data_IF_124526358176
#
_entry.id   IF_124526358176
#
_cell.length_a   1.000
_cell.length_b   1.000
_cell.length_c   1.000
_cell.angle_alpha   90.00
_cell.angle_beta   90.00
_cell.angle_gamma   90.00
#
_symmetry.space_group_name_H-M   'P 1'
#
loop_
_entity.id
_entity.type
_entity.pdbx_description
1 polymer ?
#
# COMPACT_ATOMS: atom_id res chain seq x y z
N UNK A 1 54.77 28.58 -23.16
CA UNK A 1 54.40 29.18 -22.15
C UNK A 1 53.10 27.89 -22.48
N UNK A 2 52.29 27.97 -23.95
CA UNK A 2 50.70 27.15 -24.38
C UNK A 2 51.29 25.01 -23.56
N UNK A 3 51.83 24.87 -23.68
CA UNK A 3 51.72 23.57 -23.06
C UNK A 3 51.63 23.26 -21.45
N UNK A 4 52.35 24.22 -20.75
CA UNK A 4 52.13 24.50 -19.17
C UNK A 4 50.62 24.92 -19.00
N UNK A 5 50.18 25.68 -19.69
CA UNK A 5 48.65 25.55 -19.26
C UNK A 5 47.91 24.50 -19.76
N UNK A 6 48.19 23.68 -20.76
CA UNK A 6 47.41 22.76 -20.84
C UNK A 6 47.85 21.48 -19.98
N UNK A 7 49.16 21.48 -18.87
CA UNK A 7 48.85 20.47 -17.87
C UNK A 7 48.40 20.88 -16.45
N UNK A 8 48.70 21.86 -16.62
CA UNK A 8 47.43 22.46 -15.22
C UNK A 8 45.99 22.54 -15.61
N UNK A 9 45.53 22.47 -16.59
CA UNK A 9 44.27 22.11 -16.58
C UNK A 9 43.77 20.69 -16.66
N UNK A 10 44.78 19.85 -17.41
CA UNK A 10 44.86 18.13 -17.52
C UNK A 10 44.69 17.56 -15.71
N UNK A 11 45.84 18.22 -15.32
CA UNK A 11 45.38 18.15 -13.90
C UNK A 11 44.57 18.53 -12.67
N UNK A 12 43.75 19.48 -13.09
CA UNK A 12 43.07 20.31 -12.70
C UNK A 12 41.37 19.15 -12.60
N UNK A 13 41.07 19.20 -14.10
CA UNK A 13 40.07 18.19 -14.46
C UNK A 13 40.53 16.49 -13.82
N UNK A 14 41.71 15.82 -13.87
CA UNK A 14 41.82 14.71 -12.93
C UNK A 14 41.37 15.10 -11.60
N UNK A 15 42.20 16.08 -10.71
CA UNK A 15 41.40 16.16 -9.50
C UNK A 15 40.08 16.35 -9.07
N UNK A 16 39.62 16.97 -9.83
CA UNK A 16 37.97 17.14 -10.08
C UNK A 16 37.38 16.18 -10.35
N UNK A 17 37.86 15.02 -10.81
CA UNK A 17 37.58 13.47 -10.92
C UNK A 17 36.83 12.62 -10.04
N UNK A 18 37.98 13.03 -9.01
CA UNK A 18 38.24 12.77 -7.94
C UNK A 18 37.02 12.95 -6.98
N UNK A 19 36.84 14.41 -6.95
CA UNK A 19 35.25 14.68 -6.25
C UNK A 19 34.12 14.01 -6.62
N UNK A 20 34.18 12.93 -6.97
CA UNK A 20 32.44 12.10 -7.28
C UNK A 20 32.49 11.60 -5.78
N UNK A 21 31.88 12.26 -5.16
CA UNK A 21 31.30 11.57 -4.27
C UNK A 21 30.39 10.59 -4.41
N UNK A 22 30.76 9.54 -4.29
CA UNK A 22 29.91 8.25 -3.96
C UNK A 22 28.90 8.31 -2.66
N UNK A 23 28.05 8.17 -3.27
CA UNK A 23 26.83 8.46 -2.74
C UNK A 23 26.16 6.74 -1.66
N UNK A 24 26.57 6.83 -0.35
CA UNK A 24 27.12 5.47 0.27
C UNK A 24 25.73 5.30 0.33
N UNK A 25 25.13 4.17 -0.66
CA UNK A 25 24.05 2.95 -0.14
C UNK A 25 23.70 1.98 0.37
N UNK A 26 22.93 1.95 1.74
CA UNK A 26 23.15 1.05 2.47
C UNK A 26 21.90 -0.20 2.49
N UNK A 27 22.20 -1.08 2.11
CA UNK A 27 21.44 -2.47 2.21
C UNK A 27 21.34 -3.02 3.55
N UNK A 28 20.47 -3.02 4.42
CA UNK A 28 20.01 -3.60 5.35
C UNK A 28 19.66 -4.73 5.27
N UNK A 29 20.00 -5.83 5.68
CA UNK A 29 19.74 -7.00 5.16
C UNK A 29 19.84 -8.03 6.76
N UNK A 30 18.12 -8.40 7.58
CA UNK A 30 18.14 -9.21 8.50
C UNK A 30 16.90 -9.87 9.04
N UNK A 31 16.43 -10.01 10.11
CA UNK A 31 15.22 -10.40 11.03
C UNK A 31 14.86 -9.91 12.00
N UNK A 32 13.38 -9.33 12.15
CA UNK A 32 13.35 -9.08 13.32
C UNK A 32 12.66 -9.95 14.35
N UNK A 33 13.08 -10.33 15.66
CA UNK A 33 12.48 -11.83 16.60
C UNK A 33 12.42 -10.67 17.41
N UNK A 34 10.81 -11.67 18.30
CA UNK A 34 10.82 -11.81 19.53
C UNK A 34 11.79 -12.15 20.81
N UNK A 35 12.55 -11.50 21.60
CA UNK A 35 13.42 -11.73 22.24
C UNK A 35 13.13 -13.03 23.39
N UNK A 36 11.69 -13.35 23.89
CA UNK A 36 11.49 -13.94 24.64
C UNK A 36 10.74 -15.76 23.82
N UNK A 37 10.42 -15.83 22.61
CA UNK A 37 10.02 -16.94 21.97
C UNK A 37 11.10 -17.45 20.67
N UNK A 38 12.14 -16.25 20.37
CA UNK A 38 12.43 -16.58 19.15
C UNK A 38 12.33 -16.35 18.35
N UNK A 39 10.25 -16.18 18.07
CA UNK A 39 9.94 -16.19 16.50
C UNK A 39 10.40 -14.85 15.92
N UNK A 40 9.64 -15.12 14.51
CA UNK A 40 10.17 -14.16 13.84
C UNK A 40 8.54 -12.91 14.20
N UNK A 41 8.84 -11.72 14.27
CA UNK A 41 7.70 -10.79 14.43
C UNK A 41 7.00 -10.07 12.93
N UNK A 42 5.95 -10.57 12.30
CA UNK A 42 5.49 -10.02 10.94
C UNK A 42 5.22 -8.98 10.81
N UNK A 43 5.79 -8.00 9.82
CA UNK A 43 5.44 -6.71 9.82
C UNK A 43 5.91 -5.50 10.83
N UNK A 44 7.07 -6.38 11.52
CA UNK A 44 7.68 -5.07 12.11
C UNK A 44 8.42 -3.62 11.18
N UNK A 45 8.31 -2.90 11.71
CA UNK A 45 8.46 -1.63 10.99
C UNK A 45 9.61 -1.26 11.12
N UNK A 46 10.53 -1.08 10.13
CA UNK A 46 11.80 -0.36 10.17
C UNK A 46 12.14 0.35 9.38
N UNK A 47 11.87 1.85 10.20
CA UNK A 47 12.66 3.04 9.78
C UNK A 47 13.59 3.90 9.83
N UNK A 48 13.85 4.70 8.95
CA UNK A 48 14.77 5.63 8.94
C UNK A 48 14.00 7.13 9.28
N UNK A 49 14.27 7.65 10.46
CA UNK A 49 13.21 9.08 10.93
C UNK A 49 13.60 9.79 9.76
N UNK A 50 15.31 10.46 9.70
CA UNK A 50 15.72 11.76 8.95
C UNK A 50 15.40 11.67 7.24
N UNK A 51 14.55 10.18 7.07
CA UNK A 51 14.02 10.74 5.31
C UNK A 51 12.51 10.05 5.36
N UNK A 52 11.97 9.73 6.67
CA UNK A 52 10.95 9.47 6.26
C UNK A 52 10.91 8.37 5.36
N UNK A 53 11.51 7.18 5.09
CA UNK A 53 12.07 6.31 4.97
C UNK A 53 12.02 5.18 5.53
N UNK A 54 11.09 3.77 5.02
CA UNK A 54 10.89 2.76 6.32
C UNK A 54 10.99 1.26 5.09
N UNK A 55 10.95 0.46 5.63
CA UNK A 55 10.10 -1.41 5.31
C UNK A 55 9.95 -1.82 5.84
N UNK A 56 9.13 -3.18 6.08
CA UNK A 56 8.55 -3.87 7.06
C UNK A 56 9.11 -5.32 6.76
N UNK A 57 8.92 -5.64 7.95
CA UNK A 57 9.52 -7.42 8.11
C UNK A 57 8.08 -8.05 7.06
N UNK A 58 8.80 -9.58 6.69
CA UNK A 58 7.85 -10.44 5.88
C UNK A 58 7.21 -11.41 7.12
N UNK A 59 6.31 -12.20 6.52
CA UNK A 59 5.40 -13.42 7.60
C UNK A 59 6.33 -14.24 8.82
N UNK A 60 7.89 -14.35 8.39
CA UNK A 60 8.72 -14.97 8.98
C UNK A 60 9.90 -14.07 9.68
N UNK A 61 9.26 -12.52 9.87
CA UNK A 61 10.19 -11.66 10.41
C UNK A 61 11.51 -11.22 9.54
N UNK A 62 11.69 -11.65 8.25
CA UNK A 62 12.80 -11.10 7.53
C UNK A 62 12.42 -9.99 7.23
N UNK A 63 13.66 -8.71 6.96
CA UNK A 63 13.31 -7.32 6.09
C UNK A 63 15.11 -7.19 5.77
N UNK A 64 14.37 -6.52 4.40
CA UNK A 64 15.47 -5.68 3.71
C UNK A 64 15.39 -4.36 3.18
N UNK A 65 15.89 -3.52 3.65
CA UNK A 65 15.77 -2.15 3.87
C UNK A 65 16.90 -1.05 2.67
N UNK A 66 16.70 -0.93 1.99
CA UNK A 66 17.83 -0.12 0.58
C UNK A 66 17.48 1.84 1.02
N UNK A 67 18.48 2.16 1.55
CA UNK A 67 18.85 3.53 2.29
C UNK A 67 19.45 3.98 1.00
N UNK A 68 18.90 5.04 0.46
CA UNK A 68 20.27 5.82 -0.60
C UNK A 68 20.17 7.22 -0.10
N UNK A 69 21.41 7.54 0.07
CA UNK A 69 22.76 8.57 0.70
C UNK A 69 21.98 8.70 1.89
N UNK A 70 22.43 7.77 2.57
CA UNK A 70 22.75 7.90 4.13
C UNK A 70 23.35 7.73 4.78
N UNK A 71 24.22 8.64 6.16
CA UNK A 71 25.48 8.56 6.43
C UNK A 71 25.47 7.21 7.71
N UNK A 72 27.26 6.72 7.80
CA UNK A 72 26.95 5.75 8.65
C UNK A 72 26.73 6.23 9.74
N UNK A 73 26.76 7.72 10.49
CA UNK A 73 26.16 7.83 12.18
C UNK A 73 25.22 8.09 12.12
N UNK A 74 24.09 7.65 10.86
CA UNK A 74 22.75 7.94 11.24
C UNK A 74 22.10 6.41 11.99
N UNK A 75 21.03 6.78 11.89
CA UNK A 75 20.12 5.69 12.96
C UNK A 75 18.51 5.24 12.16
N UNK A 76 18.62 3.48 11.59
CA UNK A 76 17.18 3.03 11.62
C UNK A 76 17.13 3.17 12.92
N UNK A 77 15.54 2.91 13.36
CA UNK A 77 14.76 2.13 14.64
C UNK A 77 13.38 1.33 13.92
N UNK A 78 13.79 -0.21 14.78
CA UNK A 78 13.30 -1.25 14.69
C UNK A 78 11.70 -1.27 15.62
N UNK A 79 10.56 -1.60 15.14
CA UNK A 79 9.35 -1.30 16.20
C UNK A 79 8.74 -2.24 15.99
N UNK A 80 7.72 -2.76 16.56
CA UNK A 80 6.67 -3.67 16.39
C UNK A 80 5.63 -3.56 17.75
N UNK A 81 4.44 -3.88 17.59
CA UNK A 81 3.23 -3.74 18.62
C UNK A 81 3.79 -4.42 19.63
N UNK A 82 3.48 -3.96 21.03
CA UNK A 82 3.99 -4.38 22.15
C UNK A 82 5.41 -4.83 22.25
N UNK A 83 6.26 -4.34 21.15
CA UNK A 83 7.42 -4.27 21.78
C UNK A 83 8.93 -2.92 21.63
N UNK A 84 9.64 -2.96 22.74
CA UNK A 84 10.35 -1.94 22.99
C UNK A 84 11.35 -1.48 21.57
N UNK A 85 11.07 -0.14 21.18
CA UNK A 85 11.46 0.62 19.91
C UNK A 85 13.26 0.01 20.42
N UNK A 86 13.68 -0.48 19.00
CA UNK A 86 14.81 -0.68 18.94
C UNK A 86 15.78 0.20 18.04
N UNK A 87 16.59 1.30 18.49
CA UNK A 87 17.45 2.14 17.54
C UNK A 87 18.66 1.55 16.96
N UNK A 88 19.45 1.12 15.83
CA UNK A 88 20.47 0.67 15.65
C UNK A 88 20.91 1.37 14.68
N UNK A 89 22.61 1.91 14.54
CA UNK A 89 23.76 2.71 13.77
C UNK A 89 23.72 2.14 12.51
N UNK A 90 23.38 2.86 11.25
CA UNK A 90 23.92 2.35 9.89
C UNK A 90 24.94 1.77 9.73
N UNK A 91 26.21 2.21 10.28
CA UNK A 91 27.44 1.96 10.18
C UNK A 91 27.53 0.69 10.89
N UNK A 92 26.93 0.24 12.17
CA UNK A 92 27.11 -0.66 13.34
C UNK A 92 26.06 -1.89 12.40
N UNK A 93 25.59 -2.04 11.21
CA UNK A 93 24.35 -2.52 11.38
C UNK A 93 25.16 -4.39 10.47
N UNK A 94 25.53 -5.04 11.59
CA UNK A 94 25.46 -6.83 10.95
C UNK A 94 24.02 -6.80 9.97
N UNK A 95 24.63 -7.67 8.38
CA UNK A 95 24.01 -8.24 7.64
C UNK A 95 23.60 -9.67 8.26
N UNK A 96 22.35 -10.22 7.92
CA UNK A 96 21.79 -11.01 8.35
C UNK A 96 21.48 -11.61 9.47
N UNK A 97 21.81 -10.74 10.59
CA UNK A 97 21.29 -11.11 12.07
C UNK A 97 19.84 -10.80 12.14
N UNK A 98 19.59 -11.23 13.36
CA UNK A 98 18.99 -11.20 14.28
C UNK A 98 18.51 -10.18 15.21
N UNK A 99 17.57 -9.36 14.71
CA UNK A 99 17.17 -8.12 15.71
C UNK A 99 16.21 -8.32 16.32
N UNK A 100 16.57 -8.74 17.54
CA UNK A 100 15.72 -9.19 18.61
C UNK A 100 14.83 -7.95 19.11
N UNK A 101 13.62 -7.56 18.85
CA UNK A 101 13.18 -6.91 19.73
C UNK A 101 12.51 -7.32 21.07
N UNK A 102 12.68 -6.70 22.16
CA UNK A 102 12.44 -7.24 23.79
C UNK A 102 10.87 -7.02 23.86
N UNK A 103 10.04 -7.51 24.31
CA UNK A 103 8.50 -7.55 24.57
C UNK A 103 8.36 -6.62 25.42
N UNK A 104 7.92 -5.10 25.13
CA UNK A 104 7.59 -4.41 25.89
C UNK A 104 7.08 -5.14 26.92
N UNK A 105 7.57 -5.06 28.05
CA UNK A 105 6.47 -5.79 29.13
C UNK A 105 6.38 -4.06 30.28
N UNK A 106 5.23 -3.25 29.66
CA UNK A 106 4.49 -2.94 30.19
C UNK A 106 3.74 -3.53 30.52
N UNK A 107 2.89 -3.53 32.19
CA UNK A 107 2.02 -4.35 32.18
C UNK A 107 0.88 -4.22 30.95
N UNK A 108 0.20 -5.64 30.84
CA UNK A 108 -0.39 -5.81 29.50
C UNK A 108 -1.80 -4.44 29.78
N UNK A 109 -1.58 -3.04 29.21
CA UNK A 109 -2.23 -1.74 30.06
C UNK A 109 -3.83 -2.47 29.86
N UNK A 110 -3.86 -2.76 31.56
CA UNK A 110 -4.92 -3.64 31.44
C UNK A 110 -6.37 -3.47 30.51
N UNK A 111 -6.59 -4.38 29.75
CA UNK A 111 -7.40 -4.03 28.19
C UNK A 111 -8.71 -3.41 28.91
N UNK A 112 -8.93 -1.87 28.75
CA UNK A 112 -9.96 -1.59 29.85
C UNK A 112 -11.19 -1.33 29.87
N UNK A 113 -11.68 -2.12 30.06
CA UNK A 113 -13.64 -2.47 30.47
C UNK A 113 -13.48 -0.88 30.84
N UNK A 114 -13.82 -0.07 30.25
CA UNK A 114 -13.20 1.56 30.63
C UNK A 114 -14.11 1.91 31.76
N UNK A 115 -12.72 1.91 32.41
CA UNK A 115 -13.53 2.86 34.01
C UNK A 115 -14.30 3.49 34.20
N UNK A 116 -15.99 3.15 34.28
CA UNK A 116 -17.00 4.36 34.08
C UNK A 116 -17.42 4.73 32.93
N UNK A 117 -17.97 3.61 31.76
CA UNK A 117 -18.56 4.78 30.35
C UNK A 117 -19.85 5.96 30.86
N UNK A 118 -20.05 5.71 31.14
CA UNK A 118 -21.35 6.87 31.80
C UNK A 118 -20.39 8.01 31.72
N UNK A 119 -19.68 9.06 31.44
CA UNK A 119 -18.87 10.18 31.36
C UNK A 119 -18.57 10.46 30.59
N UNK A 120 -17.88 9.48 29.78
CA UNK A 120 -17.04 9.54 28.64
C UNK A 120 -18.30 9.96 27.32
N UNK A 121 -18.11 11.21 26.92
CA UNK A 121 -18.68 11.82 25.69
C UNK A 121 -18.38 10.83 24.31
N UNK A 122 -18.29 9.90 24.13
CA UNK A 122 -18.45 9.37 22.56
C UNK A 122 -19.14 10.19 21.76
N UNK A 123 -19.98 9.87 21.46
CA UNK A 123 -20.87 11.07 20.07
C UNK A 123 -19.74 12.43 20.20
N UNK A 124 -19.71 13.37 21.25
CA UNK A 124 -19.18 14.80 20.76
C UNK A 124 -17.74 14.21 20.01
N UNK A 125 -16.98 13.09 21.22
CA UNK A 125 -15.40 12.77 20.80
C UNK A 125 -15.54 12.23 18.72
N UNK A 126 -16.17 11.22 18.76
CA UNK A 126 -16.20 10.50 17.38
C UNK A 126 -16.52 11.64 16.55
N UNK A 127 -17.33 13.24 16.51
CA UNK A 127 -17.34 13.86 15.88
C UNK A 127 -16.32 14.70 15.54
N UNK A 128 -15.29 14.75 16.74
CA UNK A 128 -14.15 15.24 16.98
C UNK A 128 -12.87 14.61 16.03
N UNK A 129 -12.87 13.17 15.84
CA UNK A 129 -12.68 12.60 15.47
C UNK A 129 -12.63 12.98 13.61
N UNK A 130 -12.96 12.55 13.78
CA UNK A 130 -14.12 12.66 11.96
C UNK A 130 -14.09 14.12 11.48
N UNK A 131 -13.79 15.08 11.91
CA UNK A 131 -13.36 16.10 11.74
C UNK A 131 -11.80 16.73 11.68
N UNK A 132 -11.06 16.06 12.55
CA UNK A 132 -9.69 16.38 12.52
C UNK A 132 -9.20 15.31 11.27
N UNK A 133 -9.97 14.01 11.10
CA UNK A 133 -9.09 13.22 9.81
C UNK A 133 -9.91 14.10 8.54
N UNK A 134 -10.50 14.47 8.69
CA UNK A 134 -11.34 15.23 7.26
C UNK A 134 -10.44 16.34 7.28
N UNK A 135 -10.65 17.48 8.05
CA UNK A 135 -9.93 18.36 8.38
C UNK A 135 -8.48 18.83 7.71
N UNK A 136 -7.13 17.86 8.28
CA UNK A 136 -6.00 17.22 7.71
C UNK A 136 -5.45 16.91 6.80
N UNK A 137 -6.72 16.39 6.30
CA UNK A 137 -6.65 15.16 4.82
C UNK A 137 -5.48 15.89 3.22
N UNK A 138 -5.15 15.47 2.86
CA UNK A 138 -4.39 16.17 2.08
C UNK A 138 -5.73 16.80 1.06
N UNK A 139 -5.63 18.19 0.21
CA UNK A 139 -6.49 18.84 -0.51
C UNK A 139 -6.51 18.61 -1.84
N UNK A 140 -5.02 18.03 -2.15
CA UNK A 140 -3.95 18.34 -3.24
C UNK A 140 -3.96 16.76 -3.95
N UNK A 141 -3.54 16.25 -5.40
CA UNK A 141 -3.57 15.37 -5.82
C UNK A 141 -1.82 14.57 -5.10
N UNK A 142 -2.22 13.50 -4.64
CA UNK A 142 -0.81 12.98 -4.16
C UNK A 142 -0.53 11.29 -5.25
N UNK A 143 0.74 11.00 -4.86
CA UNK A 143 1.41 9.84 -5.15
C UNK A 143 2.02 9.28 -3.83
N UNK A 144 1.98 7.65 -4.46
CA UNK A 144 2.43 7.18 -3.60
C UNK A 144 3.19 5.93 -3.87
N UNK A 145 3.96 5.60 -4.07
CA UNK A 145 4.63 4.13 -4.05
C UNK A 145 4.16 3.06 -3.13
N UNK A 146 3.65 1.59 -4.00
CA UNK A 146 3.18 0.90 -3.30
C UNK A 146 3.09 -0.34 -3.65
N UNK A 147 2.97 -1.49 -2.86
CA UNK A 147 2.45 -2.35 -3.47
C UNK A 147 1.43 -3.38 -3.28
N UNK A 148 0.74 -4.09 -4.51
CA UNK A 148 -0.46 -4.29 -4.49
C UNK A 148 -0.52 -5.89 -4.78
N UNK A 149 -1.70 -6.39 -3.88
CA UNK A 149 -2.09 -7.74 -4.52
C UNK A 149 -3.20 -8.65 -4.40
N UNK A 150 -3.48 -9.26 -5.05
CA UNK A 150 -4.82 -9.84 -5.42
C UNK A 150 -4.46 -11.53 -5.34
N UNK A 151 -5.89 -12.06 -4.95
CA UNK A 151 -5.54 -13.13 -4.50
C UNK A 151 -7.66 -13.88 -4.25
N UNK A 152 -7.45 -14.85 -5.09
CA UNK A 152 -8.92 -15.61 -5.62
C UNK A 152 -8.85 -17.02 -5.06
N UNK A 153 -9.28 -17.90 -4.03
CA UNK A 153 -9.56 -19.06 -3.37
C UNK A 153 -10.91 -19.36 -3.84
N UNK A 154 -11.08 -20.81 -4.32
CA UNK A 154 -11.97 -21.17 -4.54
C UNK A 154 -12.18 -22.64 -3.75
N UNK A 155 -13.13 -22.99 -2.95
CA UNK A 155 -13.42 -23.74 -1.43
C UNK A 155 -12.44 -23.81 -0.50
N UNK A 156 -11.39 -22.64 -0.91
CA UNK A 156 -10.19 -22.42 -0.13
C UNK A 156 -8.65 -22.96 -1.10
N UNK A 157 -9.03 -23.98 -1.77
CA UNK A 157 -7.97 -23.66 -2.98
C UNK A 157 -7.46 -22.08 -3.58
N UNK A 158 -6.27 -21.86 -3.89
CA UNK A 158 -5.82 -21.01 -4.64
C UNK A 158 -5.75 -21.00 -6.01
N UNK A 159 -7.01 -20.34 -6.63
CA UNK A 159 -7.34 -20.29 -8.36
C UNK A 159 -6.54 -19.30 -8.82
N UNK A 160 -6.43 -18.09 -8.44
CA UNK A 160 -5.62 -16.89 -8.97
C UNK A 160 -4.95 -16.01 -7.95
N UNK A 161 -3.70 -15.60 -8.49
CA UNK A 161 -2.74 -14.47 -7.37
C UNK A 161 -2.31 -13.54 -8.66
N UNK A 162 -2.17 -12.23 -8.50
CA UNK A 162 -1.71 -10.97 -9.24
C UNK A 162 -0.53 -10.56 -7.95
N UNK A 163 0.41 -10.32 -8.08
CA UNK A 163 1.34 -9.07 -6.86
C UNK A 163 1.90 -7.90 -8.29
N UNK A 164 1.85 -6.74 -7.81
CA UNK A 164 1.78 -5.54 -8.44
C UNK A 164 2.91 -4.59 -7.59
N UNK A 165 4.18 -3.63 -7.97
CA UNK A 165 4.79 -2.51 -7.73
C UNK A 165 4.48 -1.45 -8.63
N UNK A 166 4.24 -0.62 -8.29
CA UNK A 166 3.48 0.78 -8.61
C UNK A 166 3.34 1.96 -8.03
N UNK A 167 2.02 2.77 -8.48
CA UNK A 167 1.72 3.73 -7.64
C UNK A 167 0.52 3.77 -7.58
N UNK A 168 0.27 4.43 -6.29
CA UNK A 168 -1.21 5.02 -6.12
C UNK A 168 -1.25 6.09 -6.36
N UNK A 169 -2.39 7.02 -7.03
CA UNK A 169 -2.45 8.06 -7.45
C UNK A 169 -4.07 8.92 -7.20
N UNK A 170 -3.92 9.09 -6.06
CA UNK A 170 -4.94 10.26 -5.36
C UNK A 170 -5.00 11.78 -6.59
N UNK A 171 -6.18 11.86 -6.96
CA UNK A 171 -6.65 13.02 -7.74
C UNK A 171 -7.66 14.18 -7.31
N UNK A 172 -7.23 15.19 -7.12
CA UNK A 172 -8.98 16.08 -6.84
C UNK A 172 -9.51 16.19 -7.49
N UNK A 173 -9.54 15.97 -8.96
CA UNK A 173 -10.75 15.67 -9.94
C UNK A 173 -11.84 15.17 -9.98
N UNK A 174 -12.98 15.36 -10.25
CA UNK A 174 -13.72 14.25 -9.42
C UNK A 174 -14.82 14.31 -10.43
N UNK A 175 -14.69 14.78 -11.76
CA UNK A 175 -15.73 15.25 -12.86
C UNK A 175 -16.79 13.64 -12.87
N UNK A 176 -16.23 12.51 -13.69
CA UNK A 176 -16.60 11.43 -13.93
C UNK A 176 -17.08 10.51 -13.06
N UNK A 177 -16.83 10.37 -11.92
CA UNK A 177 -17.60 9.46 -10.95
C UNK A 177 -16.68 9.78 -9.35
N UNK A 178 -17.47 10.12 -8.39
CA UNK A 178 -17.00 10.65 -7.10
C UNK A 178 -15.77 9.26 -6.39
N UNK A 179 -15.77 8.14 -6.82
CA UNK A 179 -14.87 6.95 -6.22
C UNK A 179 -14.44 6.73 -7.18
N UNK A 180 -13.94 7.26 -7.96
CA UNK A 180 -12.75 7.10 -9.43
C UNK A 180 -11.75 8.16 -9.15
N UNK A 181 -11.51 8.64 -8.48
CA UNK A 181 -10.38 9.91 -8.56
C UNK A 181 -9.12 9.33 -7.03
N UNK A 182 -9.22 7.76 -6.79
CA UNK A 182 -7.73 7.39 -6.94
C UNK A 182 -7.79 5.97 -7.18
N UNK A 183 -6.90 5.68 -8.25
CA UNK A 183 -6.65 4.66 -8.69
C UNK A 183 -4.75 3.91 -8.49
N UNK A 184 -4.68 2.44 -8.76
CA UNK A 184 -3.26 2.49 -9.05
C UNK A 184 -2.89 1.79 -10.06
N UNK A 185 -1.49 2.39 -10.70
CA UNK A 185 -1.16 2.13 -11.33
C UNK A 185 -0.12 1.18 -11.45
N UNK A 186 -0.19 -0.18 -12.19
CA UNK A 186 0.67 -0.90 -11.68
C UNK A 186 1.85 -0.48 -12.60
N UNK A 187 3.67 -1.15 -12.17
CA UNK A 187 4.37 -1.97 -13.05
C UNK A 187 5.06 -2.87 -13.35
N UNK A 188 5.61 -3.38 -12.64
CA UNK A 188 6.26 -4.80 -12.72
C UNK A 188 5.33 -5.62 -12.09
N UNK A 189 4.86 -6.65 -12.92
CA UNK A 189 3.78 -7.08 -12.16
C UNK A 189 4.01 -8.89 -12.05
N UNK A 190 3.48 -9.69 -11.56
CA UNK A 190 3.89 -11.29 -11.49
C UNK A 190 2.67 -11.44 -11.49
N UNK A 191 2.07 -12.68 -11.78
CA UNK A 191 0.68 -13.31 -11.65
C UNK A 191 0.32 -14.68 -12.05
N UNK A 192 -0.76 -15.37 -11.77
CA UNK A 192 -0.95 -16.68 -12.54
C UNK A 192 -2.56 -17.07 -12.31
N UNK A 193 -2.90 -17.91 -13.20
CA UNK A 193 -4.02 -18.51 -13.13
C UNK A 193 -3.88 -20.39 -13.04
N UNK A 194 -4.29 -20.64 -12.13
CA UNK A 194 -4.13 -22.57 -11.58
C UNK A 194 -5.53 -22.70 -12.52
N UNK A 195 -6.36 -22.40 -12.13
CA UNK A 195 -8.06 -22.88 -12.37
C UNK A 195 -8.96 -21.93 -13.06
N UNK A 196 -9.21 -22.10 -14.52
CA UNK A 196 -10.07 -21.73 -15.41
C UNK A 196 -11.57 -21.34 -14.46
N UNK A 197 -12.01 -21.97 -13.63
CA UNK A 197 -13.32 -21.51 -13.03
C UNK A 197 -13.14 -19.61 -12.35
N UNK A 198 -11.98 -19.52 -12.54
CA UNK A 198 -11.54 -17.59 -12.14
C UNK A 198 -12.27 -17.00 -13.10
N UNK A 199 -12.15 -17.30 -14.46
CA UNK A 199 -13.16 -17.00 -15.55
C UNK A 199 -14.54 -16.98 -15.41
N UNK A 200 -15.21 -17.88 -14.94
CA UNK A 200 -16.64 -17.95 -14.50
C UNK A 200 -17.28 -16.11 -13.41
N UNK A 201 -16.48 -16.05 -12.89
CA UNK A 201 -16.81 -14.77 -12.09
C UNK A 201 -16.59 -13.74 -12.43
N UNK A 202 -16.12 -13.02 -13.68
CA UNK A 202 -15.90 -12.38 -14.51
C UNK A 202 -17.17 -12.01 -15.50
N UNK A 203 -18.29 -11.61 -14.55
CA UNK A 203 -20.00 -11.66 -15.16
C UNK A 203 -19.91 -10.72 -16.24
N UNK A 204 -19.99 -10.98 -17.44
CA UNK A 204 -20.41 -10.27 -19.23
C UNK A 204 -20.17 -8.59 -18.75
N UNK A 205 -19.09 -7.93 -19.10
CA UNK A 205 -18.77 -7.11 -18.82
C UNK A 205 -19.17 -6.24 -21.07
N UNK A 206 -20.18 -6.19 -21.22
CA UNK A 206 -21.11 -5.54 -22.03
C UNK A 206 -20.28 -5.97 -23.84
N UNK A 207 -19.46 -6.57 -23.67
CA UNK A 207 -18.42 -6.52 -24.87
C UNK A 207 -17.29 -7.25 -24.42
N UNK A 208 -16.39 -7.10 -23.56
CA UNK A 208 -15.34 -8.05 -23.01
C UNK A 208 -15.39 -9.68 -22.29
N UNK A 209 -14.76 -10.28 -22.87
CA UNK A 209 -15.05 -11.71 -22.77
C UNK A 209 -14.54 -12.22 -21.31
N UNK A 210 -15.14 -13.36 -20.88
CA UNK A 210 -15.23 -13.87 -19.31
C UNK A 210 -13.50 -14.28 -19.25
N UNK A 211 -12.88 -14.70 -20.11
CA UNK A 211 -11.71 -14.95 -19.86
C UNK A 211 -10.49 -14.26 -19.46
N UNK A 212 -10.63 -13.27 -17.99
CA UNK A 212 -9.86 -12.31 -17.76
C UNK A 212 -9.74 -12.14 -16.37
N UNK A 213 -8.16 -11.60 -15.93
CA UNK A 213 -8.00 -11.06 -14.49
C UNK A 213 -7.76 -9.86 -14.93
N UNK A 214 -8.38 -8.95 -13.94
CA UNK A 214 -8.27 -7.51 -14.07
C UNK A 214 -7.64 -6.93 -12.80
N UNK A 215 -6.36 -6.08 -12.64
CA UNK A 215 -6.07 -5.81 -11.49
C UNK A 215 -7.03 -4.56 -11.01
N UNK A 216 -7.67 -5.30 -9.46
CA UNK A 216 -8.52 -4.74 -8.57
C UNK A 216 -8.13 -3.78 -7.64
N UNK A 217 -6.41 -3.32 -7.67
CA UNK A 217 -6.05 -2.06 -7.47
C UNK A 217 -6.64 -0.52 -7.89
N UNK A 218 -7.53 -0.82 -7.89
CA UNK A 218 -8.29 0.50 -7.89
C UNK A 218 -9.88 -0.12 -6.85
N UNK A 219 -10.42 -0.75 -6.64
CA UNK A 219 -11.47 -1.66 -5.98
C UNK A 219 -11.11 -1.28 -4.34
N UNK A 220 -10.32 -1.21 -3.95
CA UNK A 220 -9.28 -1.33 -2.53
C UNK A 220 -9.24 0.45 -2.47
N UNK A 221 -8.63 0.75 -3.14
CA UNK A 221 -8.95 2.33 -3.00
C UNK A 221 -10.15 2.96 -2.98
N UNK A 222 -10.92 2.89 -4.24
CA UNK A 222 -12.19 2.95 -4.02
C UNK A 222 -12.96 2.70 -3.05
N UNK A 223 -12.97 1.39 -1.92
CA UNK A 223 -13.21 1.34 -0.83
C UNK A 223 -13.00 2.58 0.45
N UNK A 224 -11.78 2.53 0.53
CA UNK A 224 -11.14 3.70 1.21
C UNK A 224 -12.13 5.21 1.14
N UNK A 225 -12.43 5.60 -0.37
CA UNK A 225 -13.20 6.37 -0.91
C UNK A 225 -14.16 6.40 -0.72
N UNK A 226 -15.44 5.24 -0.34
CA UNK A 226 -16.40 4.84 -0.19
C UNK A 226 -16.42 4.89 1.51
N UNK A 227 -15.15 4.92 2.06
CA UNK A 227 -15.48 5.00 3.97
C UNK A 227 -15.68 6.86 4.01
N UNK A 228 -14.94 7.58 3.38
CA UNK A 228 -14.88 8.35 3.24
C UNK A 228 -15.70 9.54 3.14
N UNK A 229 -16.81 8.97 1.89
CA UNK A 229 -17.95 9.69 1.39
C UNK A 229 -19.77 9.18 1.80
N UNK A 230 -19.67 7.97 2.01
CA UNK A 230 -20.77 7.09 2.29
C UNK A 230 -20.55 6.33 4.09
N UNK A 231 -19.66 6.07 4.35
CA UNK A 231 -19.25 5.38 5.43
C UNK A 231 -19.09 6.33 6.75
N UNK A 232 -18.12 5.69 7.83
CA UNK A 232 -18.06 6.09 9.31
C UNK A 232 -17.81 7.51 9.25
N UNK A 233 -16.57 7.29 8.15
CA UNK A 233 -15.92 8.80 8.09
C UNK A 233 -16.77 9.94 7.07
N UNK A 234 -17.78 10.05 6.72
CA UNK A 234 -18.44 10.73 6.11
C UNK A 234 -19.45 11.85 7.04
N UNK A 235 -19.30 13.15 7.38
CA UNK A 235 -20.03 13.91 8.42
C UNK A 235 -21.41 14.16 8.06
N UNK A 236 -21.54 14.03 6.74
CA UNK A 236 -23.17 13.80 6.62
C UNK A 236 -24.06 12.70 6.70
N UNK A 237 -23.37 11.59 6.82
CA UNK A 237 -24.02 10.11 7.27
C UNK A 237 -23.29 10.45 9.03
N UNK A 238 -22.84 10.63 9.67
CA UNK A 238 -22.11 10.80 11.09
C UNK A 238 -23.52 9.99 11.82
N UNK A 239 -24.87 10.73 12.03
CA UNK A 239 -25.63 10.75 12.66
C UNK A 239 -26.61 9.26 12.59
N UNK A 240 -26.18 8.49 11.46
CA UNK A 240 -26.66 7.21 11.04
C UNK A 240 -25.82 6.57 11.68
N UNK A 241 -24.54 6.61 12.10
CA UNK A 241 -23.86 5.53 13.10
C UNK A 241 -24.44 5.29 14.39
N UNK A 242 -24.36 4.41 15.12
CA UNK A 242 -24.36 4.05 16.51
C UNK A 242 -22.61 3.79 17.05
N UNK A 243 -22.20 4.53 17.76
CA UNK A 243 -20.92 4.15 18.27
C UNK A 243 -21.01 3.82 20.17
N UNK A 244 -20.56 2.63 20.54
CA UNK A 244 -20.45 2.17 21.73
C UNK A 244 -18.75 2.06 22.10
N UNK A 245 -17.75 2.64 22.86
CA UNK A 245 -16.65 2.45 23.44
C UNK A 245 -16.44 1.00 23.95
N UNK A 246 -15.57 0.19 23.37
CA UNK A 246 -15.04 -1.10 23.17
C UNK A 246 -13.89 -1.78 24.56
N UNK A 247 -13.02 -0.90 24.40
CA UNK A 247 -11.84 -0.95 25.62
C UNK A 247 -11.10 0.09 25.12
N UNK A 248 -9.91 0.39 25.82
CA UNK A 248 -8.50 1.47 25.33
C UNK A 248 -7.41 0.29 25.70
N UNK A 249 -6.23 0.56 25.15
CA UNK A 249 -5.30 0.23 25.51
C UNK A 249 -4.26 1.49 25.44
N UNK A 250 -2.70 1.15 25.70
CA UNK A 250 -1.77 2.29 25.82
C UNK A 250 -0.29 1.74 24.55
N UNK A 251 -0.35 2.45 23.77
CA UNK A 251 0.89 1.94 22.68
C UNK A 251 1.51 3.47 22.84
N UNK A 252 2.57 2.93 22.76
CA UNK A 252 4.24 3.92 22.40
C UNK A 252 3.44 5.50 23.40
N UNK A 253 3.06 5.24 24.78
CA UNK A 253 2.97 6.30 25.50
C UNK A 253 1.65 7.13 25.04
N UNK A 254 0.66 7.08 24.03
CA UNK A 254 -0.50 7.19 23.96
C UNK A 254 -1.78 6.72 24.39
N UNK A 255 -2.36 6.72 24.82
CA UNK A 255 -3.98 5.62 24.89
C UNK A 255 -4.63 5.97 23.90
N UNK A 256 -5.03 4.35 23.18
CA UNK A 256 -5.41 4.24 21.90
C UNK A 256 -6.95 3.31 22.24
N UNK A 257 -7.98 4.05 22.22
CA UNK A 257 -9.46 3.73 22.00
C UNK A 257 -10.30 3.02 21.12
N UNK A 258 -10.46 1.79 21.29
CA UNK A 258 -11.15 0.45 20.79
C UNK A 258 -12.91 1.38 20.59
N UNK A 259 -13.07 1.45 19.18
CA UNK A 259 -14.71 2.32 19.05
C UNK A 259 -15.02 1.64 18.20
N UNK A 260 -16.26 0.52 18.82
CA UNK A 260 -17.60 -0.12 17.96
C UNK A 260 -17.87 0.86 16.89
N UNK A 261 -18.65 0.71 16.24
CA UNK A 261 -19.93 1.78 15.20
C UNK A 261 -20.35 0.38 14.70
N UNK A 262 -21.91 1.12 14.33
CA UNK A 262 -22.75 0.26 13.63
C UNK A 262 -23.68 1.26 12.81
N UNK A 263 -24.24 0.86 11.74
CA UNK A 263 -25.36 1.82 10.70
C UNK A 263 -25.99 0.84 10.67
N UNK A 264 -26.93 0.97 9.31
CA UNK A 264 -27.70 -0.23 8.58
C UNK A 264 -26.53 -1.15 7.27
N UNK A 265 -25.79 -0.47 7.17
CA UNK A 265 -24.50 -1.19 5.97
C UNK A 265 -23.18 -1.62 6.27
N UNK A 266 -22.92 -0.69 7.72
CA UNK A 266 -21.50 -0.77 8.04
C UNK A 266 -21.19 -1.10 9.94
N UNK A 267 -20.48 -2.18 10.00
CA UNK A 267 -20.24 -2.69 11.28
C UNK A 267 -18.81 -2.93 11.78
N UNK A 268 -18.31 -2.24 12.61
CA UNK A 268 -16.87 -2.27 12.99
C UNK A 268 -16.46 -1.61 14.22
N UNK A 269 -14.93 -1.73 13.92
CA UNK A 269 -14.18 -1.01 14.65
C UNK A 269 -13.29 0.40 14.74
N UNK A 270 -13.13 1.37 14.79
CA UNK A 270 -12.29 2.16 14.67
C UNK A 270 -11.28 2.14 16.07
N UNK A 271 -9.93 2.46 15.45
CA UNK A 271 -9.30 2.73 16.68
C UNK A 271 -8.27 4.13 16.60
N UNK A 272 -8.34 4.94 18.02
CA UNK A 272 -8.16 6.23 17.44
C UNK A 272 -7.64 6.39 18.73
N UNK A 273 -6.28 7.30 18.83
CA UNK A 273 -5.38 8.21 19.85
C UNK A 273 -6.57 9.01 20.63
N UNK A 274 -6.95 8.88 21.81
CA UNK A 274 -7.38 9.54 22.67
C UNK A 274 -6.98 11.22 23.15
N UNK A 275 -5.77 11.57 22.99
CA UNK A 275 -5.02 13.26 22.88
C UNK A 275 -5.36 13.53 21.58
N UNK A 276 -4.61 12.99 20.40
CA UNK A 276 -4.28 13.58 19.21
C UNK A 276 -5.38 13.23 18.20
N UNK A 277 -6.54 12.33 18.36
CA UNK A 277 -7.66 12.09 17.15
C UNK A 277 -7.51 11.45 15.83
N UNK A 278 -6.66 11.01 15.98
CA UNK A 278 -5.39 10.07 14.86
C UNK A 278 -6.37 8.58 14.77
N UNK A 279 -6.72 8.23 13.73
CA UNK A 279 -7.37 6.72 13.48
C UNK A 279 -5.78 6.37 13.05
N UNK A 280 -5.91 5.29 14.02
CA UNK A 280 -4.34 4.16 13.29
C UNK A 280 -5.20 3.13 12.29
N UNK A 281 -6.19 2.64 12.54
CA UNK A 281 -6.71 1.66 11.85
C UNK A 281 -8.53 1.35 12.01
N UNK A 282 -8.96 0.93 10.92
CA UNK A 282 -10.29 0.71 10.86
C UNK A 282 -10.86 -0.44 10.40
N UNK A 283 -11.43 -1.41 10.90
CA UNK A 283 -11.44 -3.31 11.00
C UNK A 283 -13.18 -2.66 11.39
N UNK A 284 -13.63 -3.66 9.64
CA UNK A 284 -15.18 -3.37 9.40
C UNK A 284 -15.97 -4.25 8.63
N UNK A 285 -16.92 -4.62 8.49
CA UNK A 285 -17.96 -5.15 7.62
C UNK A 285 -19.08 -4.17 6.98
N UNK A 286 -18.61 -4.35 5.80
CA UNK A 286 -19.66 -3.12 4.66
C UNK A 286 -20.33 -4.01 3.72
N UNK A 287 -21.64 -3.77 3.26
CA UNK A 287 -22.87 -4.06 2.61
C UNK A 287 -22.61 -4.12 1.29
N UNK A 288 -21.90 -2.75 0.94
CA UNK A 288 -21.87 -1.71 0.01
C UNK A 288 -20.47 -1.72 -0.78
N UNK A 289 -19.96 -2.77 -0.80
CA UNK A 289 -19.05 -2.70 -1.38
C UNK A 289 -18.15 -3.14 -3.10
N UNK A 290 -18.05 -2.42 -3.72
CA UNK A 290 -17.86 -3.24 -4.97
C UNK A 290 -16.64 -4.14 -5.33
N UNK A 291 -16.95 -5.14 -5.76
CA UNK A 291 -16.06 -6.69 -6.01
C UNK A 291 -16.33 -6.14 -7.83
N UNK A 292 -14.77 -5.73 -8.31
CA UNK A 292 -14.71 -6.07 -9.88
C UNK A 292 -15.02 -7.47 -10.36
N UNK A 293 -14.21 -8.62 -9.77
CA UNK A 293 -15.13 -9.75 -10.66
C UNK A 293 -16.05 -9.86 -10.36
N UNK A 294 -17.18 -9.89 -9.46
CA UNK A 294 -18.28 -10.22 -9.37
C UNK A 294 -19.43 -9.12 -9.78
N UNK A 295 -18.59 -8.07 -10.59
CA UNK A 295 -19.21 -6.95 -11.51
C UNK A 295 -20.39 -6.01 -10.83
N UNK A 296 -20.27 -5.83 -9.34
CA UNK A 296 -21.67 -5.55 -7.69
C UNK A 296 -20.87 -5.11 -6.59
N UNK A 297 -21.80 -4.37 -6.15
CA UNK A 297 -21.62 -4.35 -4.51
C UNK A 297 -22.08 -5.28 -4.03
N UNK A 298 -21.30 -6.11 -3.44
CA UNK A 298 -20.90 -7.35 -2.37
C UNK A 298 -21.39 -6.56 -0.57
N UNK A 299 -21.13 -8.28 0.12
CA UNK A 299 -20.32 -7.51 1.37
C UNK A 299 -19.09 -8.20 1.33
N UNK A 300 -18.32 -7.36 1.83
CA UNK A 300 -16.72 -7.45 2.13
C UNK A 300 -16.49 -7.11 3.38
N UNK A 301 -15.35 -7.83 4.00
CA UNK A 301 -14.90 -7.28 5.12
C UNK A 301 -13.18 -6.74 4.69
N UNK A 302 -13.28 -5.15 5.31
CA UNK A 302 -12.00 -4.59 4.71
C UNK A 302 -11.06 -4.20 6.18
N UNK A 303 -10.08 -4.00 6.04
CA UNK A 303 -9.11 -3.26 6.89
C UNK A 303 -8.04 -2.22 6.46
N UNK A 304 -8.40 -1.15 7.10
CA UNK A 304 -7.80 0.11 6.48
C UNK A 304 -6.91 0.66 7.99
N UNK A 305 -5.80 0.52 7.38
CA UNK A 305 -5.05 1.45 8.39
C UNK A 305 -4.20 2.93 7.88
N UNK A 306 -4.03 3.72 8.88
CA UNK A 306 -3.69 5.29 8.11
C UNK A 306 -1.83 5.36 8.65
N UNK A 307 -1.23 5.86 8.14
CA UNK A 307 0.22 7.09 8.47
C UNK A 307 0.12 8.29 8.52
N UNK A 308 0.75 9.09 9.42
CA UNK A 308 0.32 10.58 9.28
C UNK A 308 1.40 10.83 9.26
N UNK A 309 1.63 12.15 8.00
CA UNK A 309 3.01 12.70 7.59
C UNK A 309 2.28 14.66 8.13
N UNK A 310 3.04 14.97 9.11
CA UNK A 310 2.83 16.68 9.16
C UNK A 310 1.26 16.53 9.90
N UNK A 311 0.65 15.57 10.59
CA UNK A 311 -0.24 15.75 10.66
C UNK A 311 -1.21 15.21 9.26
N UNK A 312 -1.40 14.89 8.51
CA UNK A 312 -1.86 14.30 7.31
C UNK A 312 -2.34 12.94 7.44
N UNK A 313 -3.39 12.50 6.89
CA UNK A 313 -3.78 10.89 6.85
C UNK A 313 -3.30 10.54 5.67
N UNK A 314 -2.46 9.68 5.09
CA UNK A 314 -2.33 9.01 4.55
C UNK A 314 -2.25 7.59 4.59
N UNK A 315 -3.59 6.58 3.37
CA UNK A 315 -3.43 4.96 3.62
C UNK A 315 -2.27 4.44 4.06
N UNK A 316 -1.58 3.59 5.00
CA UNK A 316 -0.58 2.83 4.75
C UNK A 316 -0.89 1.62 3.97
N UNK A 317 -1.80 0.81 4.96
CA UNK A 317 -2.56 -0.07 4.28
C UNK A 317 -4.02 -0.69 3.91
N UNK A 318 -3.96 -1.13 3.04
CA UNK A 318 -5.36 -1.83 3.28
C UNK A 318 -5.68 -3.29 2.43
N UNK A 319 -6.66 -4.10 2.78
CA UNK A 319 -7.23 -5.18 2.96
C UNK A 319 -8.73 -5.03 2.52
N UNK A 320 -9.18 -5.99 1.73
CA UNK A 320 -10.89 -5.96 1.36
C UNK A 320 -10.78 -7.68 0.90
N UNK A 321 -11.65 -8.40 1.52
CA UNK A 321 -12.09 -9.71 1.58
C UNK A 321 -13.56 -9.41 1.28
N UNK A 322 -13.86 -10.51 -0.05
CA UNK A 322 -15.37 -10.78 -0.47
C UNK A 322 -15.10 -12.21 -0.28
N UNK A 323 -16.61 -12.36 0.16
CA UNK A 323 -16.93 -13.84 0.35
C UNK A 323 -18.27 -14.27 -0.34
N UNK A 324 -18.18 -15.04 -1.93
CA UNK A 324 -19.98 -15.44 -2.01
C UNK A 324 -19.46 -16.41 -3.52
N UNK A 325 -20.43 -17.52 -2.84
CA UNK A 325 -20.74 -18.47 -4.04
C UNK A 325 -19.39 -19.57 -3.99
N UNK A 326 -18.86 -19.78 -3.01
CA UNK A 326 -17.60 -20.33 -3.01
C UNK A 326 -16.24 -19.72 -3.11
N UNK A 327 -16.32 -18.50 -4.08
CA UNK A 327 -14.86 -17.75 -3.79
C UNK A 327 -14.79 -16.60 -2.86
N UNK A 328 -13.66 -16.53 -2.69
CA UNK A 328 -13.24 -15.85 -1.64
C UNK A 328 -12.05 -14.89 -2.44
N UNK A 329 -12.12 -13.64 -2.29
CA UNK A 329 -11.71 -12.98 -3.58
C UNK A 329 -11.12 -11.52 -2.55
N UNK A 330 -9.75 -11.58 -2.58
CA UNK A 330 -8.86 -10.35 -1.35
C UNK A 330 -8.18 -9.24 -2.14
N UNK A 331 -7.93 -8.26 -2.27
CA UNK A 331 -7.22 -7.20 -2.60
C UNK A 331 -6.57 -6.61 -1.33
N UNK A 332 -5.46 -6.38 -1.75
CA UNK A 332 -4.60 -6.13 -0.38
C UNK A 332 -3.32 -4.82 -1.11
N UNK A 333 -3.48 -3.48 -0.53
CA UNK A 333 -2.43 -2.21 -0.65
C UNK A 333 -1.60 -1.91 0.02
N UNK A 334 -0.32 -2.09 -0.08
CA UNK A 334 1.16 -1.38 1.41
C UNK A 334 1.44 -0.36 0.53
N UNK A 335 1.18 0.79 1.08
CA UNK A 335 2.31 1.86 1.05
C UNK A 335 3.55 1.98 1.17
N UNK A 336 4.38 1.93 0.50
CA UNK A 336 5.80 1.55 0.53
C UNK A 336 6.49 3.15 1.09
N UNK A 337 6.22 4.10 0.46
CA UNK A 337 6.90 5.81 0.33
C UNK A 337 5.44 6.59 -0.33
N UNK A 338 5.00 7.56 0.33
CA UNK A 338 4.41 8.54 0.24
C UNK A 338 5.53 9.59 -0.32
N UNK A 339 5.43 9.56 -1.63
CA UNK A 339 6.27 10.14 -2.52
C UNK A 339 6.11 12.15 -2.51
N UNK A 340 4.57 12.21 -2.96
CA UNK A 340 4.76 13.95 -3.10
C UNK A 340 3.00 13.80 -2.87
N UNK A 341 3.09 15.22 -2.21
CA UNK A 341 1.96 16.36 -1.65
C UNK A 341 0.90 17.15 -2.56
N UNK A 342 1.42 17.42 -3.70
CA UNK A 342 1.41 18.49 -4.75
C UNK A 342 1.53 18.23 -6.07
N UNK A 343 1.21 16.98 -6.20
CA UNK A 343 1.09 16.45 -7.96
C UNK A 343 -0.21 17.26 -8.52
N UNK A 344 0.21 17.76 -9.72
CA UNK A 344 -0.19 18.59 -10.81
C UNK A 344 -1.19 17.11 -12.11
N UNK A 345 -2.39 16.92 -12.15
CA UNK A 345 -2.92 16.26 -13.22
C UNK A 345 -3.66 17.46 -14.53
N UNK A 346 -3.48 17.75 -15.40
CA UNK A 346 -4.38 18.05 -16.36
C UNK A 346 -5.75 17.28 -16.60
N UNK A 347 -6.59 17.15 -17.51
CA UNK A 347 -7.49 16.62 -17.73
C UNK A 347 -7.43 15.09 -18.46
N UNK A 348 -6.34 15.13 -19.64
CA UNK A 348 -5.75 14.77 -20.50
C UNK A 348 -5.17 13.11 -19.38
N UNK A 349 -4.40 13.93 -18.69
CA UNK A 349 -3.34 12.97 -17.70
C UNK A 349 -4.07 12.29 -16.54
N UNK A 350 -5.37 12.89 -15.96
CA UNK A 350 -6.03 12.28 -15.22
C UNK A 350 -7.20 11.28 -16.17
N UNK A 351 -7.12 11.25 -17.26
CA UNK A 351 -8.01 10.78 -18.28
C UNK A 351 -7.18 9.00 -18.52
N UNK A 352 -5.82 9.47 -18.72
CA UNK A 352 -5.17 8.53 -18.75
C UNK A 352 -4.89 7.29 -17.50
N UNK A 353 -4.89 8.22 -16.70
CA UNK A 353 -4.30 7.68 -15.21
C UNK A 353 -5.86 7.10 -14.93
N UNK A 354 -7.00 7.44 -15.08
CA UNK A 354 -8.19 6.74 -14.90
C UNK A 354 -8.36 5.25 -15.83
N UNK A 355 -7.82 5.42 -17.14
CA UNK A 355 -8.19 4.19 -18.02
C UNK A 355 -7.06 3.27 -17.58
N UNK A 356 -6.33 3.80 -17.29
CA UNK A 356 -4.83 2.60 -17.03
C UNK A 356 -4.67 2.13 -15.27
N UNK A 357 -5.35 2.78 -14.74
CA UNK A 357 -5.92 2.24 -13.44
C UNK A 357 -7.29 1.39 -13.42
N UNK A 358 -7.81 1.07 -14.48
CA UNK A 358 -8.62 0.00 -15.23
C UNK A 358 -8.49 -1.14 -15.95
N UNK A 359 -7.33 -0.55 -16.50
CA UNK A 359 -6.85 -1.94 -17.88
C UNK A 359 -4.97 -1.31 -17.95
N UNK A 360 -4.04 -1.60 -16.90
CA UNK A 360 -2.90 -0.98 -17.03
C UNK A 360 -2.33 -1.95 -18.30
N UNK A 361 -1.06 -0.94 -18.41
CA UNK A 361 -0.20 -2.32 -19.27
C UNK A 361 0.73 -2.84 -18.12
N UNK A 362 1.06 -3.68 -18.07
CA UNK A 362 1.76 -4.75 -17.15
C UNK A 362 3.14 -4.65 -17.44
N UNK A 363 3.75 -5.30 -16.72
CA UNK A 363 5.37 -5.58 -17.14
C UNK A 363 5.98 -6.39 -16.54
N UNK A 364 6.87 -7.15 -16.99
CA UNK A 364 7.24 -8.57 -16.20
C UNK A 364 8.67 -8.03 -16.40
N UNK A 365 9.58 -7.87 -15.04
CA UNK A 365 11.23 -8.21 -15.31
C UNK A 365 11.75 -9.10 -14.55
N UNK A 366 11.97 -10.59 -14.71
CA UNK A 366 12.64 -11.35 -14.24
C UNK A 366 13.70 -11.12 -12.97
N UNK A 367 15.00 -10.57 -13.74
CA UNK A 367 15.86 -9.92 -12.77
C UNK A 367 15.66 -8.96 -12.00
N UNK A 368 14.14 -7.96 -11.88
CA UNK A 368 13.45 -7.26 -10.78
C UNK A 368 13.38 -8.38 -9.94
N UNK A 369 12.34 -8.97 -9.93
CA UNK A 369 11.57 -10.08 -9.21
C UNK A 369 12.21 -11.06 -8.57
N UNK A 370 13.34 -11.46 -9.29
CA UNK A 370 14.53 -12.68 -8.32
C UNK A 370 15.43 -11.76 -7.70
N UNK A 371 16.02 -10.41 -7.74
CA UNK A 371 16.44 -9.32 -6.96
C UNK A 371 15.65 -8.60 -5.62
N UNK A 372 14.07 -8.60 -6.03
CA UNK A 372 13.31 -8.07 -5.32
C UNK A 372 13.39 -8.20 -4.03
N UNK A 373 13.08 -7.69 -2.68
CA UNK A 373 12.89 -8.16 -1.52
C UNK A 373 11.67 -8.24 -1.31
N UNK A 374 10.74 -8.47 -2.06
CA UNK A 374 9.36 -8.44 -1.57
C UNK A 374 8.70 -10.27 -1.42
N UNK A 375 8.49 -10.97 -0.08
CA UNK A 375 8.40 -11.99 0.44
C UNK A 375 7.06 -12.51 -0.41
N UNK A 376 7.58 -13.47 -1.83
CA UNK A 376 6.33 -14.15 -1.75
C UNK A 376 5.34 -14.90 -0.95
N UNK A 377 3.91 -14.89 -1.14
CA UNK A 377 3.32 -15.70 -0.34
C UNK A 377 3.25 -17.37 -0.80
N UNK A 378 4.01 -18.08 -0.29
CA UNK A 378 4.11 -19.74 -0.64
C UNK A 378 2.64 -20.03 -0.27
N UNK A 379 2.04 -19.53 0.60
CA UNK A 379 0.87 -20.04 0.47
C UNK A 379 -0.42 -20.32 -0.37
N UNK A 380 -0.34 -18.66 -0.90
CA UNK A 380 -1.13 -18.55 -2.02
C UNK A 380 -0.62 -19.39 -3.54
N UNK A 381 0.21 -19.94 -3.25
CA UNK A 381 0.47 -20.84 -4.68
C UNK A 381 1.95 -21.54 -4.25
N UNK A 382 1.44 -22.81 -4.23
CA UNK A 382 2.52 -24.05 -4.46
C UNK A 382 3.73 -24.39 -5.88
N UNK A 383 3.05 -23.13 -7.04
CA UNK A 383 3.41 -23.30 -8.25
C UNK A 383 4.13 -22.17 -9.19
N UNK A 384 4.11 -21.74 -8.00
CA UNK A 384 4.87 -19.95 -9.08
C UNK A 384 6.47 -20.14 -9.62
N UNK A 385 7.15 -20.95 -10.01
CA UNK A 385 8.43 -21.46 -10.67
C UNK A 385 7.14 -21.12 -12.48
N UNK A 386 5.84 -20.85 -12.44
CA UNK A 386 4.93 -21.03 -13.58
C UNK A 386 4.30 -19.88 -13.33
N UNK A 387 4.61 -18.96 -13.73
CA UNK A 387 4.54 -17.69 -13.86
C UNK A 387 4.07 -17.76 -15.46
N UNK A 388 2.95 -17.60 -15.88
CA UNK A 388 2.17 -17.71 -16.89
C UNK A 388 1.44 -16.01 -17.19
N UNK A 389 2.10 -15.29 -17.47
CA UNK A 389 1.91 -14.04 -18.43
C UNK A 389 1.62 -14.18 -19.53
N UNK A 390 1.62 -15.13 -20.56
CA UNK A 390 1.08 -15.01 -21.83
C UNK A 390 -0.41 -15.50 -21.92
N UNK A 391 -0.76 -16.16 -20.52
CA UNK A 391 -2.17 -15.93 -20.25
C UNK A 391 -2.88 -14.88 -20.45
N UNK A 392 -2.45 -13.67 -19.57
CA UNK A 392 -2.71 -12.63 -19.26
C UNK A 392 -2.81 -11.50 -20.41
N UNK A 393 -1.83 -11.32 -21.19
CA UNK A 393 -1.24 -10.76 -22.22
C UNK A 393 -2.49 -10.36 -23.20
N UNK A 394 -3.75 -11.61 -24.00
CA UNK A 394 -4.79 -11.35 -24.61
C UNK A 394 -6.18 -10.67 -23.79
N UNK A 395 -6.11 -10.71 -22.10
CA UNK A 395 -6.95 -9.94 -21.69
C UNK A 395 -6.90 -8.76 -21.16
N UNK A 396 -5.85 -8.41 -21.11
CA UNK A 396 -5.42 -7.09 -20.80
C UNK A 396 -5.25 -6.13 -22.54
N UNK A 397 -5.17 -7.04 -23.84
CA UNK A 397 -5.57 -6.50 -24.49
C UNK A 397 -6.70 -6.25 -25.12
N UNK A 398 -7.67 -7.32 -25.00
CA UNK A 398 -8.92 -7.11 -25.21
C UNK A 398 -10.03 -5.64 -24.47
N UNK A 399 -9.61 -5.41 -23.64
CA UNK A 399 -10.51 -4.53 -22.65
C UNK A 399 -9.69 -2.74 -22.90
N UNK A 400 -9.00 -2.56 -23.70
CA UNK A 400 -7.91 -1.57 -24.36
C UNK A 400 -7.73 -1.18 -25.40
N UNK A 401 -7.43 -2.66 -26.36
CA UNK A 401 -6.39 -2.71 -27.47
C UNK A 401 -4.88 -2.84 -27.07
N UNK A 402 -4.71 -2.30 -25.76
CA UNK A 402 -3.71 -1.84 -25.40
C UNK A 402 -2.42 -3.08 -24.76
N UNK A 403 -1.00 -3.14 -25.06
CA UNK A 403 -0.21 -3.93 -25.27
C UNK A 403 1.10 -3.93 -24.33
N UNK A 404 2.63 -4.35 -24.56
CA UNK A 404 2.79 -6.11 -24.68
C UNK A 404 3.84 -6.28 -23.58
N UNK A 405 3.96 -7.38 -23.06
CA UNK A 405 5.04 -7.49 -21.68
C UNK A 405 6.36 -8.30 -22.55
N UNK A 406 7.31 -7.84 -22.20
CA UNK A 406 8.97 -8.20 -22.94
C UNK A 406 8.99 -8.32 -24.58
N UNK A 407 7.81 -8.31 -25.06
CA UNK A 407 7.91 -8.43 -26.94
C UNK A 407 7.94 -7.60 -27.51
N UNK A 408 8.76 -6.88 -28.42
CA UNK A 408 8.84 -5.59 -29.13
C UNK A 408 7.90 -6.07 -30.51
N UNK A 409 6.62 -4.99 -30.60
CA UNK A 409 5.99 -4.65 -31.86
C UNK A 409 4.53 -4.96 -31.94
N UNK A 410 3.63 -4.85 -31.03
CA UNK A 410 2.16 -5.01 -31.08
C UNK A 410 1.40 -3.53 -31.07
N UNK A 411 2.07 -2.49 -30.07
CA UNK A 411 0.98 -0.97 -29.53
C UNK A 411 1.02 -0.50 -30.44
N UNK A 412 -0.14 0.20 -31.10
CA UNK A 412 0.00 0.95 -31.73
C UNK A 412 0.30 2.43 -31.11
N UNK A 413 0.17 3.82 -31.93
CA UNK A 413 0.69 5.09 -31.84
C UNK A 413 0.36 6.07 -30.95
N UNK A 414 -0.66 5.73 -31.11
CA UNK A 414 -1.48 6.20 -29.96
C UNK A 414 -1.35 5.38 -28.27
N UNK A 415 -1.27 4.67 -28.13
CA UNK A 415 -0.89 3.57 -26.76
C UNK A 415 0.40 3.84 -26.63
N UNK A 416 1.33 3.83 -27.50
CA UNK A 416 3.40 3.68 -27.06
C UNK A 416 2.89 5.45 -26.07
N UNK A 417 2.19 6.92 -26.88
CA UNK A 417 2.30 7.62 -26.35
C UNK A 417 1.27 7.65 -25.23
N UNK A 418 0.23 7.21 -24.91
CA UNK A 418 -0.43 7.09 -23.63
C UNK A 418 0.63 6.10 -22.58
N UNK A 419 1.01 5.11 -23.08
CA UNK A 419 2.13 4.77 -22.30
C UNK A 419 2.95 5.72 -21.64
N UNK A 420 3.73 6.48 -23.10
CA UNK A 420 5.17 7.52 -22.46
C UNK A 420 4.59 8.81 -21.13
N UNK A 421 3.43 9.06 -21.55
CA UNK A 421 2.90 10.01 -20.68
C UNK A 421 2.30 9.30 -18.85
N UNK A 422 2.19 8.26 -19.26
CA UNK A 422 2.25 7.30 -17.42
C UNK A 422 3.65 7.07 -17.09
N UNK A 423 4.13 6.59 -17.81
CA UNK A 423 6.26 6.88 -17.47
C UNK A 423 6.64 8.18 -17.03
N UNK A 424 6.29 8.83 -18.15
CA UNK A 424 6.66 10.46 -17.43
C UNK A 424 6.45 11.00 -16.32
N UNK A 425 4.94 10.47 -15.62
CA UNK A 425 4.47 10.88 -14.56
C UNK A 425 4.72 10.35 -13.61
N UNK A 426 5.23 8.86 -13.81
CA UNK A 426 6.42 8.16 -12.59
C UNK A 426 7.66 8.40 -12.94
N UNK A 427 8.10 8.34 -13.32
CA UNK A 427 9.66 8.86 -13.57
C UNK A 427 10.23 10.07 -12.95
N UNK A 428 9.04 11.30 -12.86
CA UNK A 428 8.93 12.45 -11.39
C UNK A 428 9.19 12.00 -10.38
N UNK A 429 8.71 10.69 -9.78
CA UNK A 429 8.50 9.94 -8.54
C UNK A 429 9.09 9.04 -8.12
N UNK A 430 10.02 8.31 -9.17
CA UNK A 430 10.69 7.15 -8.88
C UNK A 430 12.28 7.74 -7.97
#
# INVERSE_FOLDING_TARGET
MKNRALFVVTFLIVVLAEATVAQTEFLLKGSVIDSSTGGGLPFATIAYPKKSLGTTSDQDGNFQFFIPNALPSDSIVISFLGFKKRSIVIGEFEANKAYELIPEAKDLASVSVVANPKKFKLKPFMRQVIKTFNGNKNSDSHIAYAQYREMAFQNNEPIMYMESIGYSIYSTNKRWATYANYNFINEQTRAFVNDPTWFAYGENLGSITNDGVFSSGRSILRSYRVLETRGVLAENRFNKYRFKLDSSYVESNNEVLVIQFNSANDKGKLFVNSDNYQIQKIVYNSNYIWSNPFHRNLRADIHLSFTYINEVPYLKFGHVEYLRDGLRHITELQTLLQKDANLKLDDNLFGLVNAYGQNPIVVYDQDFWSSSTFSFDNAACTACTLIDLERLKPQFQKFTNRILVTGVNELTAKQKSDQQLIFDLIDRFR
#
